data_IF_236839923761
#
_entry.id   IF_236839923761
#
_cell.length_a   1.000
_cell.length_b   1.000
_cell.length_c   1.000
_cell.angle_alpha   90.00
_cell.angle_beta   90.00
_cell.angle_gamma   90.00
#
_symmetry.space_group_name_H-M   'P 1'
#
loop_
_entity.id
_entity.type
_entity.pdbx_description
1 polymer ?
#
# COMPACT_ATOMS: atom_id res chain seq x y z
N UNK A 1 41.39 28.41 57.11
CA UNK A 1 41.25 27.75 55.39
C UNK A 1 40.26 26.10 56.16
N UNK A 2 39.22 26.47 55.31
CA UNK A 2 38.08 25.31 55.31
C UNK A 2 37.47 25.16 54.04
N UNK A 3 38.45 24.19 53.13
CA UNK A 3 38.32 24.08 51.65
C UNK A 3 37.78 22.61 51.67
N UNK A 4 35.80 22.57 52.04
CA UNK A 4 34.74 21.28 51.71
C UNK A 4 35.09 20.43 50.59
N UNK A 5 35.99 19.31 50.59
CA UNK A 5 36.07 18.21 49.18
C UNK A 5 34.85 17.42 49.17
N UNK A 6 33.65 17.27 49.43
CA UNK A 6 32.42 16.63 48.91
C UNK A 6 31.71 17.31 47.90
N UNK A 7 31.65 18.73 47.17
CA UNK A 7 31.40 18.89 45.84
C UNK A 7 31.82 18.82 44.56
N UNK A 8 33.01 17.86 44.47
CA UNK A 8 33.85 17.62 43.53
C UNK A 8 33.45 16.22 42.89
N UNK A 9 33.02 15.43 43.40
CA UNK A 9 32.59 14.13 43.54
C UNK A 9 31.21 13.80 43.13
N UNK A 10 30.49 14.42 42.90
CA UNK A 10 29.00 14.72 42.51
C UNK A 10 28.91 15.10 41.61
N UNK A 11 29.70 16.31 40.85
CA UNK A 11 29.68 16.75 39.78
C UNK A 11 30.28 15.97 38.52
N UNK A 12 31.28 15.09 38.88
CA UNK A 12 31.87 14.46 37.79
C UNK A 12 30.72 12.96 37.53
N UNK A 13 30.13 12.94 38.58
CA UNK A 13 29.07 11.38 38.52
C UNK A 13 27.89 11.90 38.00
N UNK A 14 27.54 13.13 38.23
CA UNK A 14 26.56 13.18 37.58
C UNK A 14 26.87 13.76 35.75
N UNK A 15 28.20 13.99 35.48
CA UNK A 15 28.94 14.24 34.00
C UNK A 15 28.49 13.00 33.35
N UNK A 16 29.73 12.11 34.11
CA UNK A 16 29.38 10.40 33.88
C UNK A 16 28.10 10.01 33.31
N UNK A 17 27.21 10.16 34.15
CA UNK A 17 25.83 9.83 33.78
C UNK A 17 25.42 10.14 32.64
N UNK A 18 25.39 11.52 32.85
CA UNK A 18 24.50 12.07 31.23
C UNK A 18 25.57 11.95 29.97
N UNK A 19 26.96 11.84 30.17
CA UNK A 19 27.54 11.34 29.16
C UNK A 19 27.23 9.93 28.68
N UNK A 20 26.94 8.84 29.81
CA UNK A 20 26.55 7.49 29.53
C UNK A 20 25.04 7.27 29.34
N UNK A 21 24.32 8.47 29.08
CA UNK A 21 22.55 9.09 29.35
C UNK A 21 22.57 8.97 27.41
N UNK A 22 23.60 9.65 27.19
CA UNK A 22 23.50 10.04 26.10
C UNK A 22 24.25 9.07 24.85
N UNK A 23 25.59 8.38 25.21
CA UNK A 23 25.89 7.40 24.54
C UNK A 23 24.43 6.23 24.17
N UNK A 24 23.63 5.89 25.31
CA UNK A 24 22.63 4.83 25.18
C UNK A 24 21.10 5.67 24.20
N UNK A 25 20.88 6.63 24.41
CA UNK A 25 19.90 7.89 23.90
C UNK A 25 20.06 8.07 22.01
N UNK A 26 21.39 8.38 22.15
CA UNK A 26 21.74 8.29 20.40
C UNK A 26 22.07 7.11 19.64
N UNK A 27 22.29 5.93 19.97
CA UNK A 27 21.89 4.43 19.19
C UNK A 27 20.06 4.23 19.12
N UNK A 28 19.55 4.41 20.64
CA UNK A 28 18.35 3.81 20.91
C UNK A 28 17.14 4.76 20.04
N UNK A 29 17.59 6.70 19.70
CA UNK A 29 16.93 6.97 19.04
C UNK A 29 17.04 6.79 16.99
N UNK A 30 18.54 6.19 17.12
CA UNK A 30 18.54 6.10 15.45
C UNK A 30 18.06 4.73 15.44
N UNK A 31 17.85 3.65 16.24
CA UNK A 31 17.67 2.45 16.29
C UNK A 31 15.76 2.51 15.63
N UNK A 32 14.73 3.23 16.79
CA UNK A 32 13.79 3.30 16.66
C UNK A 32 13.58 4.45 15.13
N UNK A 33 14.15 4.94 14.26
CA UNK A 33 14.41 5.81 13.21
C UNK A 33 14.67 4.92 12.13
N UNK A 34 15.21 3.99 12.09
CA UNK A 34 16.09 2.88 11.53
C UNK A 34 14.90 1.49 11.37
N UNK A 35 14.39 1.44 12.31
CA UNK A 35 13.54 0.26 12.54
C UNK A 35 11.97 0.32 12.02
N UNK A 36 11.84 1.57 11.74
CA UNK A 36 10.49 1.63 10.50
C UNK A 36 11.24 1.55 8.70
N UNK A 37 12.21 1.97 8.70
CA UNK A 37 13.13 2.15 7.54
C UNK A 37 12.98 0.80 6.94
N UNK A 38 13.55 -0.06 8.04
CA UNK A 38 14.14 -1.39 7.79
C UNK A 38 12.85 -2.56 7.69
N UNK A 39 12.15 -2.38 8.43
CA UNK A 39 10.72 -2.94 8.26
C UNK A 39 9.79 -2.71 6.97
N UNK A 40 9.81 -1.77 6.73
CA UNK A 40 9.94 -1.11 5.30
C UNK A 40 10.52 -1.55 3.84
N UNK A 41 11.41 -1.96 3.77
CA UNK A 41 12.64 -2.33 3.40
C UNK A 41 11.92 -3.95 3.25
N UNK A 42 11.91 -4.82 3.96
CA UNK A 42 11.33 -6.05 4.77
C UNK A 42 10.17 -6.13 3.51
N UNK A 43 9.48 -5.31 4.20
CA UNK A 43 8.18 -5.66 3.71
C UNK A 43 7.81 -5.54 2.28
N UNK A 44 8.81 -4.67 1.34
CA UNK A 44 9.22 -4.87 0.07
C UNK A 44 9.92 -5.83 -0.81
N UNK A 45 11.22 -5.69 0.00
CA UNK A 45 11.98 -6.87 -0.73
C UNK A 45 11.66 -8.27 -0.61
N UNK A 46 10.74 -8.53 0.27
CA UNK A 46 10.18 -9.75 0.57
C UNK A 46 9.09 -10.54 -0.45
N UNK A 47 8.34 -9.42 -1.03
CA UNK A 47 6.85 -9.74 -1.82
C UNK A 47 7.58 -10.07 -3.10
N UNK A 48 6.95 -11.15 -3.78
CA UNK A 48 6.68 -11.64 -4.53
C UNK A 48 5.84 -11.65 -5.28
N UNK A 49 5.86 -11.05 -6.71
CA UNK A 49 4.54 -10.17 -7.36
C UNK A 49 4.42 -11.56 -8.21
N UNK A 50 2.94 -12.33 -8.12
CA UNK A 50 2.16 -13.02 -9.28
C UNK A 50 1.67 -12.04 -10.11
N UNK A 51 2.33 -12.59 -11.32
CA UNK A 51 2.05 -11.56 -12.46
C UNK A 51 0.75 -12.19 -13.24
N UNK A 52 -0.75 -11.01 -13.60
CA UNK A 52 -1.50 -11.03 -13.97
C UNK A 52 -1.44 -10.69 -15.43
N UNK A 53 -2.59 -11.22 -16.24
CA UNK A 53 -2.93 -10.52 -17.67
C UNK A 53 -4.02 -10.18 -17.57
N UNK A 54 -4.04 -9.03 -18.11
CA UNK A 54 -5.07 -7.84 -18.14
C UNK A 54 -6.52 -8.54 -18.76
N UNK A 55 -7.71 -8.76 -17.92
CA UNK A 55 -8.56 -9.73 -18.35
C UNK A 55 -8.43 -11.30 -18.70
N UNK A 56 -7.49 -11.85 -17.97
CA UNK A 56 -7.41 -13.18 -17.73
C UNK A 56 -7.55 -13.45 -16.51
N UNK A 57 -8.41 -14.20 -15.71
CA UNK A 57 -8.29 -14.61 -14.69
C UNK A 57 -7.25 -15.45 -14.02
N UNK A 58 -6.85 -15.34 -13.13
CA UNK A 58 -5.60 -16.09 -12.25
C UNK A 58 -6.37 -16.29 -10.59
N UNK A 59 -5.43 -17.36 -10.53
CA UNK A 59 -5.76 -17.68 -9.08
C UNK A 59 -5.16 -17.06 -8.16
N UNK A 60 -5.54 -16.34 -6.68
CA UNK A 60 -4.57 -15.93 -6.16
C UNK A 60 -5.64 -15.28 -4.72
N UNK A 61 -4.73 -15.56 -3.67
CA UNK A 61 -5.56 -15.72 -2.39
C UNK A 61 -6.71 -16.32 -1.94
N UNK A 62 -6.99 -17.23 -2.68
CA UNK A 62 -8.26 -18.35 -2.08
C UNK A 62 -9.62 -17.70 -3.24
N UNK A 63 -9.20 -17.13 -3.98
CA UNK A 63 -9.73 -16.60 -5.27
C UNK A 63 -9.83 -16.89 -6.88
N UNK A 64 -10.78 -16.78 -7.62
CA UNK A 64 -9.92 -16.25 -9.05
C UNK A 64 -10.39 -14.80 -9.34
N UNK A 65 -9.34 -14.29 -9.84
CA UNK A 65 -9.28 -12.55 -10.09
C UNK A 65 -9.03 -12.51 -11.49
N UNK A 66 -9.51 -11.53 -11.49
CA UNK A 66 -9.77 -10.76 -12.98
C UNK A 66 -9.28 -9.53 -12.95
N UNK A 67 -8.82 -8.71 -13.83
CA UNK A 67 -8.79 -6.78 -13.43
C UNK A 67 -9.02 -6.64 -15.16
N UNK A 68 -10.10 -6.56 -15.05
CA UNK A 68 -11.44 -6.24 -16.11
C UNK A 68 -10.81 -4.83 -17.14
N UNK A 69 -10.68 -3.95 -15.83
CA UNK A 69 -10.29 -2.90 -17.07
C UNK A 69 -8.73 -1.85 -15.89
N UNK A 70 -7.63 -1.52 -16.87
CA UNK A 70 -6.76 -0.53 -16.34
C UNK A 70 -6.20 0.25 -17.33
N UNK A 71 -6.89 1.65 -17.31
CA UNK A 71 -7.01 2.54 -17.82
C UNK A 71 -6.49 4.14 -17.84
N UNK A 72 -5.80 5.05 -18.46
CA UNK A 72 -5.36 5.92 -18.31
C UNK A 72 -6.57 6.91 -18.42
N UNK A 73 -7.11 8.01 -17.95
CA UNK A 73 -7.37 9.00 -18.17
C UNK A 73 -7.17 10.42 -18.05
N UNK A 74 -7.35 11.46 -18.85
CA UNK A 74 -6.85 13.00 -18.65
C UNK A 74 -7.17 13.48 -17.48
N UNK A 75 -6.25 13.48 -16.57
CA UNK A 75 -6.71 14.16 -15.19
C UNK A 75 -7.27 15.67 -15.39
N UNK A 76 -7.29 16.38 -14.02
CA UNK A 76 -7.69 17.82 -13.80
C UNK A 76 -6.20 18.11 -13.46
N UNK A 77 -5.44 19.55 -14.38
CA UNK A 77 -4.55 20.45 -13.76
C UNK A 77 -3.34 19.69 -14.42
N UNK A 78 -3.36 18.89 -15.52
CA UNK A 78 -2.25 18.51 -15.88
C UNK A 78 -1.38 16.65 -15.13
N UNK A 79 -2.58 16.75 -14.37
CA UNK A 79 -2.69 15.00 -13.90
C UNK A 79 -3.03 13.96 -14.69
N UNK A 80 -2.96 12.67 -14.33
CA UNK A 80 -3.65 11.70 -15.32
C UNK A 80 -4.13 10.97 -14.07
N UNK A 81 -5.59 10.37 -14.81
CA UNK A 81 -5.86 9.31 -13.94
C UNK A 81 -6.08 8.11 -14.10
N UNK A 82 -5.67 6.87 -13.09
CA UNK A 82 -5.76 6.03 -13.63
C UNK A 82 -7.12 4.77 -13.40
N UNK A 83 -7.83 4.68 -13.62
CA UNK A 83 -8.53 3.89 -13.25
C UNK A 83 -8.68 2.17 -13.64
N UNK A 84 -8.85 1.49 -12.17
CA UNK A 84 -8.58 -0.02 -12.32
C UNK A 84 -9.76 -0.47 -11.98
N UNK A 85 -10.26 -1.70 -12.76
CA UNK A 85 -11.89 -2.26 -12.13
C UNK A 85 -11.27 -3.60 -12.37
N UNK A 86 -11.96 -4.11 -11.39
CA UNK A 86 -11.16 -6.03 -11.17
C UNK A 86 -12.69 -6.41 -10.01
N UNK A 87 -12.36 -7.73 -10.07
CA UNK A 87 -13.06 -8.65 -10.02
C UNK A 87 -12.54 -9.80 -9.30
N UNK A 88 -13.77 -10.33 -7.90
CA UNK A 88 -12.71 -12.01 -7.44
C UNK A 88 -14.05 -12.72 -6.91
N UNK A 89 -13.99 -13.84 -7.90
CA UNK A 89 -14.72 -15.14 -7.72
C UNK A 89 -14.07 -15.95 -6.00
N UNK A 90 -14.91 -15.69 -5.36
CA UNK A 90 -14.58 -16.47 -3.89
C UNK A 90 -15.60 -17.71 -3.70
N UNK A 91 -14.73 -18.93 -3.55
CA UNK A 91 -16.12 -19.76 -2.34
C UNK A 91 -16.52 -18.95 -1.58
N UNK A 92 -16.06 -18.62 -0.39
CA UNK A 92 -16.67 -18.05 0.39
C UNK A 92 -16.07 -16.66 0.54
N UNK A 93 -16.58 -15.66 0.00
CA UNK A 93 -16.64 -14.00 0.26
C UNK A 93 -16.78 -13.57 1.53
N UNK A 94 -17.42 -14.34 2.40
CA UNK A 94 -17.69 -13.80 3.75
C UNK A 94 -16.03 -13.60 4.45
N UNK A 95 -15.60 -15.01 4.44
CA UNK A 95 -14.33 -15.24 5.07
C UNK A 95 -12.84 -14.36 3.64
N UNK A 96 -13.24 -14.32 2.84
CA UNK A 96 -11.79 -13.32 1.90
C UNK A 96 -12.62 -11.66 3.04
N UNK A 97 -13.81 -11.21 2.44
CA UNK A 97 -14.29 -10.11 2.99
C UNK A 97 -13.21 -9.81 4.45
N UNK A 98 -13.37 -10.71 5.49
CA UNK A 98 -12.63 -10.60 6.82
C UNK A 98 -10.63 -10.17 6.89
N UNK A 99 -10.60 -10.73 5.14
CA UNK A 99 -8.98 -10.35 5.51
C UNK A 99 -8.49 -8.73 4.66
N UNK A 100 -7.82 -8.25 5.16
CA UNK A 100 -7.42 -6.56 4.78
C UNK A 100 -6.83 -6.75 3.07
N UNK A 101 -7.15 -6.18 2.70
CA UNK A 101 -6.90 -5.78 1.31
C UNK A 101 -6.08 -4.48 0.79
N UNK A 102 -5.30 -4.49 0.41
CA UNK A 102 -4.32 -3.28 -0.20
C UNK A 102 -4.32 -3.25 -1.91
N UNK A 103 -4.48 -1.91 -2.12
CA UNK A 103 -4.34 -1.88 -3.46
C UNK A 103 -3.78 -0.61 -3.41
N UNK A 104 -2.60 -0.63 -5.08
CA UNK A 104 -1.80 0.00 -4.99
C UNK A 104 -1.30 0.22 -6.48
N UNK A 105 -0.75 1.47 -7.21
CA UNK A 105 -0.37 1.43 -8.49
C UNK A 105 1.26 2.22 -7.90
N UNK A 106 2.04 1.42 -8.75
CA UNK A 106 3.28 1.53 -8.89
C UNK A 106 3.49 1.96 -10.11
N UNK A 107 5.31 2.63 -10.52
CA UNK A 107 5.79 2.71 -11.32
C UNK A 107 7.10 2.26 -11.61
N UNK A 108 7.83 2.30 -12.76
CA UNK A 108 9.26 1.43 -13.18
C UNK A 108 10.60 2.13 -11.92
N UNK A 109 9.47 3.62 -11.08
CA UNK A 109 10.98 4.17 -10.46
C UNK A 109 10.43 3.90 -9.09
N UNK A 110 9.49 3.17 -9.06
CA UNK A 110 9.20 2.60 -7.13
C UNK A 110 8.38 3.74 -6.79
N UNK A 111 7.82 4.60 -7.52
CA UNK A 111 6.95 5.38 -6.84
C UNK A 111 5.79 4.92 -6.81
N UNK A 112 4.87 4.72 -5.69
CA UNK A 112 3.71 4.31 -5.05
C UNK A 112 2.45 5.10 -5.08
N UNK A 113 1.39 5.31 -5.55
CA UNK A 113 0.22 5.52 -5.21
C UNK A 113 -0.89 5.10 -4.83
N UNK A 114 -1.44 5.53 -3.38
CA UNK A 114 -2.77 5.48 -3.06
C UNK A 114 -3.95 5.77 -3.68
N UNK A 115 -5.25 4.69 -3.73
CA UNK A 115 -6.42 5.14 -4.17
C UNK A 115 -7.22 6.00 -3.60
N UNK A 116 -7.80 7.12 -4.41
CA UNK A 116 -7.72 8.38 -4.48
C UNK A 116 -9.99 8.06 -4.27
N UNK A 117 -10.43 7.49 -3.81
CA UNK A 117 -11.95 6.99 -4.17
C UNK A 117 -12.53 8.33 -5.14
N UNK A 118 -12.46 7.82 -6.08
CA UNK A 118 -12.91 8.22 -7.28
C UNK A 118 -13.28 9.56 -7.30
N UNK A 119 -12.36 10.66 -6.35
CA UNK A 119 -12.18 11.85 -6.56
C UNK A 119 -12.33 12.46 -7.72
N UNK A 120 -11.42 12.19 -8.65
CA UNK A 120 -11.43 13.19 -10.01
C UNK A 120 -13.08 13.38 -10.97
N UNK A 121 -13.55 14.94 -10.94
CA UNK A 121 -14.64 14.87 -12.02
C UNK A 121 -14.29 13.93 -13.13
N UNK A 122 -13.20 13.40 -13.95
CA UNK A 122 -13.26 12.85 -15.41
C UNK A 122 -13.56 11.43 -14.90
N UNK A 123 -13.29 10.75 -13.74
CA UNK A 123 -14.22 9.43 -13.53
C UNK A 123 -15.42 9.15 -13.31
N UNK A 124 -16.16 10.37 -12.51
CA UNK A 124 -17.40 10.45 -12.17
C UNK A 124 -18.18 10.87 -13.44
N UNK A 125 -17.86 11.51 -14.34
CA UNK A 125 -18.42 11.80 -15.91
C UNK A 125 -18.23 10.70 -17.27
N UNK A 126 -17.28 9.93 -16.69
CA UNK A 126 -17.02 9.03 -18.01
C UNK A 126 -17.34 7.32 -17.49
N UNK A 127 -17.25 7.59 -16.30
CA UNK A 127 -17.53 5.93 -15.58
C UNK A 127 -18.52 6.00 -14.17
N UNK A 128 -19.82 6.77 -14.03
CA UNK A 128 -21.12 6.90 -13.39
C UNK A 128 -21.03 5.55 -12.73
N UNK A 129 -21.12 4.27 -13.25
CA UNK A 129 -21.02 2.87 -12.59
C UNK A 129 -20.04 2.90 -11.83
N UNK A 130 -18.86 2.91 -11.72
CA UNK A 130 -18.42 2.44 -10.88
C UNK A 130 -17.79 3.28 -9.46
N UNK A 131 -18.76 4.76 -9.10
CA UNK A 131 -18.84 5.04 -7.64
C UNK A 131 -19.63 4.37 -6.73
N UNK A 132 -20.79 3.09 -7.56
CA UNK A 132 -20.88 2.94 -6.61
C UNK A 132 -19.95 1.23 -5.92
N UNK A 133 -19.12 0.96 -7.06
CA UNK A 133 -18.04 0.15 -6.62
C UNK A 133 -17.18 0.62 -5.15
N UNK A 134 -16.88 -0.77 -4.40
CA UNK A 134 -16.50 -0.41 -3.64
C UNK A 134 -14.63 -0.83 -3.88
N UNK A 135 -13.78 -0.03 -3.03
CA UNK A 135 -12.22 -0.54 -3.02
C UNK A 135 -12.50 -2.02 -2.71
N UNK A 136 -11.11 -1.99 -2.74
CA UNK A 136 -10.81 -3.68 -2.34
C UNK A 136 -11.01 -4.47 -0.48
N UNK A 137 -11.56 -5.12 -0.77
CA UNK A 137 -11.46 -6.06 1.17
C UNK A 137 -12.97 -5.96 1.60
N UNK A 138 -13.37 -5.84 2.74
CA UNK A 138 -14.32 -6.42 3.20
C UNK A 138 -15.87 -5.93 3.04
N UNK A 139 -15.64 -4.69 2.90
CA UNK A 139 -17.29 -4.38 2.20
C UNK A 139 -18.10 -4.82 0.88
N UNK A 140 -16.80 -4.62 0.16
CA UNK A 140 -16.45 -5.50 -1.50
C UNK A 140 -17.12 -7.17 -1.18
N UNK A 141 -16.56 -7.85 -1.02
CA UNK A 141 -17.01 -9.51 -0.36
C UNK A 141 -18.04 -9.48 0.59
N UNK A 142 -18.35 -8.69 1.17
CA UNK A 142 -19.12 -8.76 2.08
C UNK A 142 -20.90 -8.52 1.50
N UNK A 143 -20.92 -7.58 0.04
CA UNK A 143 -22.26 -7.03 -0.25
C UNK A 143 -22.13 -8.35 -1.34
N UNK A 144 -21.23 -9.15 -1.66
CA UNK A 144 -21.70 -10.26 -2.49
C UNK A 144 -22.37 -11.37 -2.44
N UNK A 145 -22.93 -11.57 -3.40
CA UNK A 145 -24.01 -13.04 -3.08
C UNK A 145 -22.62 -14.32 -3.29
N UNK A 146 -22.86 -15.80 -2.51
CA UNK A 146 -22.16 -16.74 -2.84
C UNK A 146 -22.26 -16.79 -4.69
N UNK A 147 -21.18 -17.45 -4.80
CA UNK A 147 -20.92 -17.61 -6.60
C UNK A 147 -21.10 -16.62 -7.73
N UNK A 148 -21.46 -15.91 -7.05
CA UNK A 148 -20.94 -13.99 -7.87
C UNK A 148 -19.36 -13.71 -7.80
N UNK A 149 -19.12 -12.99 -8.49
CA UNK A 149 -17.77 -12.13 -8.55
C UNK A 149 -18.17 -10.95 -7.73
N UNK A 150 -17.38 -10.40 -6.63
CA UNK A 150 -17.27 -9.35 -6.03
C UNK A 150 -16.49 -7.99 -6.66
N UNK A 151 -17.09 -7.05 -7.23
CA UNK A 151 -16.50 -6.48 -7.96
C UNK A 151 -16.30 -4.89 -7.63
N UNK A 152 -15.22 -5.06 -7.62
CA UNK A 152 -14.53 -3.68 -7.34
C UNK A 152 -13.51 -2.59 -8.54
N UNK A 153 -13.67 -1.32 -7.80
CA UNK A 153 -13.00 -0.17 -8.78
C UNK A 153 -11.81 0.33 -7.87
N UNK A 154 -10.88 0.67 -8.08
CA UNK A 154 -9.93 2.18 -7.57
C UNK A 154 -9.56 2.95 -8.66
N UNK A 155 -9.45 4.58 -8.27
CA UNK A 155 -8.72 5.62 -9.03
C UNK A 155 -7.56 5.58 -8.23
N UNK A 156 -6.44 5.86 -9.46
CA UNK A 156 -4.86 6.84 -8.96
C UNK A 156 -5.23 7.98 -9.27
N UNK A 157 -4.54 8.94 -8.55
CA UNK A 157 -4.19 10.11 -9.33
C UNK A 157 -2.47 10.12 -9.15
N UNK A 158 -2.10 10.62 -10.39
CA UNK A 158 -0.94 10.29 -10.90
C UNK A 158 0.10 11.77 -11.44
N UNK A 159 1.03 12.01 -11.59
CA UNK A 159 1.61 13.21 -12.34
C UNK A 159 1.70 12.55 -14.18
N UNK A 160 0.99 13.17 -14.70
CA UNK A 160 0.76 12.95 -16.22
C UNK A 160 2.63 12.68 -16.88
N UNK A 161 3.73 12.29 -16.48
CA UNK A 161 4.95 11.73 -17.21
C UNK A 161 5.20 10.64 -16.37
N UNK A 162 4.35 10.17 -15.35
CA UNK A 162 4.94 8.43 -14.71
C UNK A 162 4.13 7.76 -15.91
N UNK A 163 5.16 6.34 -15.77
CA UNK A 163 4.92 5.62 -17.26
C UNK A 163 5.23 4.33 -16.27
N UNK A 164 5.22 3.18 -17.32
CA UNK A 164 5.24 1.95 -16.86
C UNK A 164 4.70 1.61 -15.57
N UNK A 165 3.08 1.71 -15.71
CA UNK A 165 2.25 1.80 -14.15
C UNK A 165 2.41 0.25 -14.09
N UNK A 166 2.19 -0.07 -12.77
CA UNK A 166 2.18 -1.58 -12.64
C UNK A 166 0.69 -1.28 -11.10
N UNK A 167 -0.49 -2.27 -11.40
CA UNK A 167 -1.21 -2.06 -9.97
C UNK A 167 -0.90 -3.23 -9.80
N UNK A 168 -0.95 -3.24 -8.57
CA UNK A 168 -0.90 -4.26 -7.11
C UNK A 168 -2.00 -4.32 -6.65
N UNK A 169 -2.41 -5.65 -6.23
CA UNK A 169 -3.65 -6.29 -5.40
C UNK A 169 -2.44 -7.27 -4.01
N UNK A 170 -3.03 -6.69 -2.93
CA UNK A 170 -2.34 -7.87 -1.55
C UNK A 170 -3.11 -7.96 -0.69
N UNK A 171 -3.67 -9.23 -0.39
CA UNK A 171 -4.33 -9.66 0.45
C UNK A 171 -3.52 -10.28 1.93
N UNK A 172 -3.23 -9.36 3.01
CA UNK A 172 -2.77 -9.99 4.16
C UNK A 172 -2.73 -11.38 4.33
N UNK A 173 -3.16 -12.37 3.86
CA UNK A 173 -3.49 -13.61 4.16
C UNK A 173 -2.55 -14.25 2.73
N UNK A 174 -2.40 -13.85 1.94
CA UNK A 174 -1.32 -14.43 0.56
C UNK A 174 -0.09 -13.69 0.67
N UNK A 175 0.38 -12.71 1.96
CA UNK A 175 1.87 -12.04 1.56
C UNK A 175 2.86 -13.40 1.93
N UNK A 176 3.76 -13.53 1.31
CA UNK A 176 4.64 -12.58 0.51
C UNK A 176 3.95 -12.21 -0.83
N UNK A 177 2.88 -13.25 -1.40
CA UNK A 177 2.46 -12.88 -2.95
C UNK A 177 1.21 -11.81 -2.85
N UNK A 178 1.69 -10.83 -3.87
CA UNK A 178 0.74 -10.34 -4.28
C UNK A 178 0.46 -10.12 -6.10
N UNK A 179 -0.82 -9.49 -6.46
CA UNK A 179 -1.01 -9.99 -7.77
C UNK A 179 -0.76 -8.45 -8.52
N UNK A 180 -0.33 -8.54 -9.03
CA UNK A 180 0.74 -7.82 -10.81
C UNK A 180 0.42 -7.79 -11.32
N UNK A 181 -0.18 -6.37 -12.08
CA UNK A 181 -1.22 -6.58 -13.13
C UNK A 181 -0.15 -5.03 -14.10
N UNK A 182 0.36 -5.30 -15.11
CA UNK A 182 0.84 -4.21 -15.40
C UNK A 182 0.05 -3.42 -16.83
N UNK A 183 -0.02 -1.91 -16.57
CA UNK A 183 -0.57 -0.96 -17.73
C UNK A 183 -0.30 -2.04 -19.51
N UNK A 184 -1.37 -2.15 -19.94
CA UNK A 184 -0.84 -2.41 -21.80
C UNK A 184 -0.37 -1.39 -22.05
N UNK A 185 0.98 -2.52 -22.75
CA UNK A 185 1.79 -1.27 -23.63
C UNK A 185 1.07 -0.74 -25.16
N UNK A 186 0.50 0.21 -25.36
CA UNK A 186 0.28 0.96 -26.41
C UNK A 186 1.68 1.56 -27.47
#
# INVERSE_FOLDING_TARGET
MDSSPAKVTSARRGYWLSLMALVVALPAALAAQTWGSINDWRSQHLRQPVSAILGQPIDYAGASWTVTRLIRLAGSEGSAVVLAEFEALAADPKALGAVPCKVRLSDGSGREWQPTLFADPVVRKQYPDVRNRFLCGGTAFAATEPGKPARMAASFLIPAPASSLTLSIALYSALPNYLSVSEPRT
#
